data_IF_354113871316
#
_entry.id   IF_354113871316
#
_cell.length_a   1.000
_cell.length_b   1.000
_cell.length_c   1.000
_cell.angle_alpha   90.00
_cell.angle_beta   90.00
_cell.angle_gamma   90.00
#
_symmetry.space_group_name_H-M   'P 1'
#
loop_
_entity.id
_entity.type
_entity.pdbx_description
1 polymer ?
#
# COMPACT_ATOMS: atom_id res chain seq x y z
N UNK A 1 -11.16 -11.27 47.30
CA UNK A 1 -10.52 -11.06 46.52
C UNK A 1 -10.99 -9.76 45.51
N UNK A 2 -10.56 -8.65 45.02
CA UNK A 2 -10.99 -7.80 44.04
C UNK A 2 -10.35 -8.84 43.08
N UNK A 3 -11.82 -9.24 42.04
CA UNK A 3 -11.47 -8.89 41.01
C UNK A 3 -10.33 -8.26 40.36
N UNK A 4 -9.69 -8.81 39.43
CA UNK A 4 -8.43 -7.67 38.80
C UNK A 4 -9.49 -6.92 38.45
N UNK A 5 -10.11 -5.51 38.44
CA UNK A 5 -10.92 -4.75 38.26
C UNK A 5 -10.24 -4.48 36.40
N UNK A 6 -10.99 -5.06 35.53
CA UNK A 6 -10.53 -4.95 33.97
C UNK A 6 -10.45 -2.96 34.51
N UNK A 7 -9.31 -2.47 34.03
CA UNK A 7 -9.16 -1.71 34.00
C UNK A 7 -9.93 -1.31 32.59
N UNK A 8 -11.60 -0.60 32.50
CA UNK A 8 -12.31 -0.27 30.91
C UNK A 8 -11.09 0.68 31.10
N UNK A 9 -10.12 0.47 29.54
CA UNK A 9 -9.39 1.17 28.94
C UNK A 9 -10.16 2.39 28.65
N UNK A 10 -11.09 3.49 29.03
CA UNK A 10 -11.13 4.47 28.65
C UNK A 10 -10.50 5.01 27.52
N UNK A 11 -11.20 4.68 26.17
CA UNK A 11 -10.79 5.09 25.10
C UNK A 11 -9.64 6.81 25.11
N UNK A 12 -8.47 6.67 25.81
CA UNK A 12 -7.33 7.50 25.91
C UNK A 12 -8.14 8.12 24.41
N UNK A 13 -8.64 9.71 24.40
CA UNK A 13 -8.83 10.38 23.24
C UNK A 13 -7.20 10.39 22.48
N UNK A 14 -7.38 9.88 21.37
CA UNK A 14 -6.04 10.05 21.03
C UNK A 14 -5.36 11.12 20.54
N UNK A 15 -4.45 11.47 21.38
CA UNK A 15 -4.13 12.84 21.05
C UNK A 15 -3.47 13.16 19.68
N UNK A 16 -3.74 14.68 19.25
CA UNK A 16 -4.26 14.88 17.69
C UNK A 16 -2.44 14.31 17.29
N UNK A 17 -2.31 13.80 16.29
CA UNK A 17 -0.90 13.27 15.81
C UNK A 17 -0.16 14.56 15.39
N UNK A 18 1.46 14.73 16.01
CA UNK A 18 1.61 15.60 15.58
C UNK A 18 2.88 15.75 14.19
N UNK A 19 1.98 16.60 13.24
CA UNK A 19 2.19 16.67 12.00
C UNK A 19 3.37 17.54 11.61
N UNK A 20 4.69 17.05 10.57
CA UNK A 20 6.07 17.26 10.55
C UNK A 20 5.73 18.41 9.24
N UNK A 21 5.76 19.73 9.78
CA UNK A 21 6.25 20.97 9.13
C UNK A 21 7.23 21.16 8.33
N UNK A 22 7.60 20.41 7.49
CA UNK A 22 8.35 20.13 6.42
C UNK A 22 7.82 19.07 5.28
N UNK A 23 7.54 17.83 5.67
CA UNK A 23 7.11 16.45 4.78
C UNK A 23 5.53 16.27 4.87
N UNK A 24 4.54 17.23 6.21
CA UNK A 24 3.41 17.10 6.20
C UNK A 24 3.08 15.95 6.94
N UNK A 25 4.08 14.45 7.11
CA UNK A 25 3.53 13.20 7.22
C UNK A 25 3.28 13.80 9.21
N UNK A 26 2.03 12.58 9.55
CA UNK A 26 1.73 12.79 11.35
C UNK A 26 2.49 11.27 11.28
N UNK A 27 3.14 11.56 13.06
CA UNK A 27 3.34 10.80 14.05
C UNK A 27 2.75 10.93 15.06
N UNK A 28 2.87 9.95 16.23
CA UNK A 28 2.07 9.86 17.36
C UNK A 28 3.44 10.36 18.24
N UNK A 29 4.24 10.75 17.98
CA UNK A 29 5.16 11.56 19.01
C UNK A 29 5.33 12.93 18.47
N UNK A 30 5.41 14.28 18.94
CA UNK A 30 6.16 15.22 18.84
C UNK A 30 7.16 14.93 18.08
N UNK A 31 8.00 15.87 17.29
CA UNK A 31 9.36 15.42 16.64
C UNK A 31 10.02 14.24 16.63
N UNK A 32 9.42 13.44 16.03
CA UNK A 32 9.34 12.12 15.77
C UNK A 32 11.11 11.78 14.95
N UNK A 33 11.52 11.08 14.60
CA UNK A 33 12.56 11.13 13.92
C UNK A 33 12.15 10.34 12.99
N UNK A 34 12.14 10.36 11.68
CA UNK A 34 12.34 10.04 10.57
C UNK A 34 12.70 10.69 9.08
N UNK A 35 13.00 9.79 8.47
CA UNK A 35 13.73 10.51 6.60
C UNK A 35 12.97 11.60 6.13
N UNK A 36 12.81 12.99 7.03
CA UNK A 36 12.07 13.82 6.46
C UNK A 36 12.51 14.86 5.35
N UNK A 37 11.90 14.62 4.14
CA UNK A 37 12.39 15.66 3.14
C UNK A 37 13.17 14.34 2.28
N UNK A 38 13.31 13.68 2.70
CA UNK A 38 13.85 12.56 1.94
C UNK A 38 13.41 11.59 0.78
N UNK A 39 11.67 11.24 1.64
CA UNK A 39 11.08 10.24 0.92
C UNK A 39 10.10 11.11 -0.28
N UNK A 40 10.98 10.87 -1.12
CA UNK A 40 10.43 11.84 -2.53
C UNK A 40 10.34 10.85 -3.66
N UNK A 41 9.47 11.09 -4.61
CA UNK A 41 9.82 10.36 -5.76
C UNK A 41 10.97 10.26 -6.47
N UNK A 42 11.57 11.45 -6.47
CA UNK A 42 12.46 11.54 -7.68
C UNK A 42 13.36 11.25 -6.76
N UNK A 43 13.69 10.91 -5.30
CA UNK A 43 15.03 10.72 -4.66
C UNK A 43 14.79 8.93 -4.36
N UNK A 44 13.46 8.10 -4.30
CA UNK A 44 12.93 6.92 -4.72
C UNK A 44 13.50 6.73 -5.89
N UNK A 45 13.34 6.88 -7.04
CA UNK A 45 13.59 6.97 -8.44
C UNK A 45 15.15 6.91 -8.73
N UNK A 46 15.87 7.57 -8.24
CA UNK A 46 16.96 8.55 -7.91
C UNK A 46 17.97 6.90 -8.63
N UNK A 47 18.84 7.00 -9.90
CA UNK A 47 19.75 5.70 -10.17
C UNK A 47 18.36 4.90 -10.69
N UNK A 48 17.12 4.99 -10.57
CA UNK A 48 16.78 3.78 -11.52
C UNK A 48 16.76 3.81 -13.10
N UNK A 49 16.37 2.86 -13.46
CA UNK A 49 16.61 2.39 -15.10
C UNK A 49 15.23 3.11 -15.53
N UNK A 50 15.32 4.04 -16.38
CA UNK A 50 14.07 4.81 -17.02
C UNK A 50 12.96 3.97 -17.47
N UNK A 51 12.99 2.56 -17.57
CA UNK A 51 12.07 1.56 -18.08
C UNK A 51 11.40 1.38 -16.74
N UNK A 52 11.83 1.29 -15.60
CA UNK A 52 11.34 0.81 -14.29
C UNK A 52 10.26 2.44 -13.91
N UNK A 53 11.18 3.85 -14.22
CA UNK A 53 9.87 4.90 -14.15
C UNK A 53 8.99 4.56 -14.82
N UNK A 54 8.67 4.41 -15.83
CA UNK A 54 8.13 4.35 -17.16
C UNK A 54 6.65 3.61 -16.64
N UNK A 55 7.57 2.30 -15.90
CA UNK A 55 6.32 1.34 -15.54
C UNK A 55 5.83 1.78 -14.20
N UNK A 56 6.59 2.43 -13.76
CA UNK A 56 5.79 2.82 -12.33
C UNK A 56 4.90 4.08 -12.51
N UNK A 57 4.81 4.86 -13.55
CA UNK A 57 4.17 5.92 -13.84
C UNK A 57 2.79 5.05 -14.81
N UNK A 58 3.36 4.31 -15.84
CA UNK A 58 2.01 3.55 -15.86
C UNK A 58 1.05 2.55 -14.98
N UNK A 59 1.51 2.02 -13.53
CA UNK A 59 1.08 1.22 -12.59
C UNK A 59 0.40 2.73 -11.98
N UNK A 60 0.95 3.90 -11.55
CA UNK A 60 0.07 4.42 -10.87
C UNK A 60 -1.21 5.00 -11.44
N UNK A 61 -0.85 5.09 -12.94
CA UNK A 61 -2.58 5.57 -13.98
C UNK A 61 -3.59 4.56 -13.36
N UNK A 62 -3.03 3.46 -13.43
CA UNK A 62 -3.42 2.20 -13.21
C UNK A 62 -4.44 2.11 -11.90
N UNK A 63 -3.56 2.59 -10.89
CA UNK A 63 -4.01 2.51 -10.10
C UNK A 63 -5.35 4.14 -9.52
N UNK A 64 -4.73 5.40 -10.05
CA UNK A 64 -5.82 5.97 -9.89
C UNK A 64 -6.75 6.00 -10.97
N UNK A 65 -6.81 5.30 -12.17
CA UNK A 65 -8.16 4.69 -12.76
C UNK A 65 -9.46 4.34 -11.94
N UNK A 66 -8.98 3.94 -10.57
CA UNK A 66 -9.49 3.35 -9.46
C UNK A 66 -10.59 3.63 -9.21
N UNK A 67 -10.03 5.08 -8.57
CA UNK A 67 -10.51 6.04 -7.94
C UNK A 67 -9.44 6.72 -7.10
N UNK A 68 -9.87 7.66 -6.20
CA UNK A 68 -9.09 8.78 -5.62
C UNK A 68 -7.73 7.69 -4.69
N UNK A 69 -6.73 8.01 -4.51
CA UNK A 69 -5.34 7.26 -3.65
C UNK A 69 -5.06 8.24 -3.63
N UNK A 70 -4.77 8.38 -1.75
CA UNK A 70 -3.41 8.66 -1.62
C UNK A 70 -1.77 8.35 -1.79
N UNK A 71 -1.05 9.07 -2.21
CA UNK A 71 0.44 8.22 -2.59
C UNK A 71 1.37 8.73 -1.38
N UNK A 72 1.61 7.53 -0.49
CA UNK A 72 2.72 7.52 0.07
C UNK A 72 3.83 6.93 -0.27
N UNK A 73 4.85 7.91 -0.38
CA UNK A 73 6.10 7.47 -0.65
C UNK A 73 7.08 7.31 0.85
N UNK A 74 7.39 6.00 0.33
CA UNK A 74 8.52 5.38 1.40
C UNK A 74 9.82 5.63 1.44
N UNK A 75 11.07 5.57 2.04
CA UNK A 75 12.08 4.92 1.52
C UNK A 75 12.34 4.02 0.65
N UNK A 76 11.72 3.13 0.37
CA UNK A 76 12.13 1.97 -0.76
C UNK A 76 11.12 1.48 -1.06
N UNK A 77 9.57 2.38 -1.25
CA UNK A 77 8.88 2.07 -1.64
C UNK A 77 7.53 3.28 -1.92
N UNK A 78 6.49 3.17 -2.66
CA UNK A 78 5.71 3.50 -3.02
C UNK A 78 4.12 3.10 -2.59
N UNK A 79 3.56 3.31 -1.48
CA UNK A 79 2.53 2.97 -1.30
C UNK A 79 1.20 3.53 -1.27
N UNK A 80 0.03 2.83 -2.22
CA UNK A 80 -1.35 3.62 -2.60
C UNK A 80 -2.49 3.14 -1.75
N UNK A 81 -2.90 4.16 -0.91
CA UNK A 81 -3.63 4.03 0.18
C UNK A 81 -5.22 4.87 -0.31
N UNK A 82 -6.19 4.33 0.38
CA UNK A 82 -7.94 5.26 0.68
C UNK A 82 -7.91 5.49 2.07
N UNK A 83 -9.03 4.43 2.93
CA UNK A 83 -8.95 3.95 4.24
C UNK A 83 -7.72 3.07 4.68
N UNK A 84 -7.22 2.13 3.44
CA UNK A 84 -6.56 1.21 3.94
C UNK A 84 -5.41 1.17 3.29
N UNK A 85 -4.05 0.73 3.45
CA UNK A 85 -3.25 0.72 1.98
C UNK A 85 -3.51 -0.61 1.06
N UNK A 86 -3.92 -0.78 0.10
CA UNK A 86 -4.21 -1.57 -1.00
C UNK A 86 -3.28 -1.56 -2.03
N UNK A 87 -2.20 -0.74 -2.43
CA UNK A 87 -1.37 -1.34 -3.35
C UNK A 87 0.04 -0.40 -3.56
N UNK A 88 0.93 -1.09 -3.67
CA UNK A 88 2.51 -0.77 -3.59
C UNK A 88 3.26 -0.83 -4.82
N UNK A 89 4.65 -0.33 -4.72
CA UNK A 89 5.41 -0.46 -6.16
C UNK A 89 6.79 -0.38 -5.29
N UNK A 90 7.82 -0.83 -5.35
CA UNK A 90 9.35 -0.89 -5.24
C UNK A 90 9.70 -0.96 -6.29
N UNK A 91 10.95 0.19 -6.64
CA UNK A 91 11.44 0.37 -8.00
C UNK A 91 13.09 -1.21 -7.56
N UNK A 92 13.35 -1.73 -8.69
CA UNK A 92 14.62 -2.49 -8.39
C UNK A 92 15.38 -1.88 -9.52
N UNK A 93 16.59 -2.84 -9.72
CA UNK A 93 17.58 -2.38 -10.19
C UNK A 93 16.70 -2.46 -12.05
N UNK A 94 16.22 -3.77 -12.69
CA UNK A 94 15.65 -4.06 -13.91
C UNK A 94 14.04 -4.34 -14.16
N UNK A 95 13.60 -4.13 -12.90
CA UNK A 95 11.97 -3.85 -12.87
C UNK A 95 11.19 -2.99 -11.70
N UNK A 96 9.92 -3.40 -12.08
CA UNK A 96 9.53 -2.50 -10.84
C UNK A 96 7.96 -4.51 -10.05
N UNK A 97 8.87 -3.94 -8.90
CA UNK A 97 8.04 -5.11 -7.93
C UNK A 97 6.81 -4.54 -7.52
N UNK A 98 5.26 -5.04 -8.13
CA UNK A 98 4.07 -4.38 -7.11
C UNK A 98 3.80 -5.56 -6.49
N UNK A 99 2.80 -4.81 -5.36
CA UNK A 99 1.88 -5.22 -4.33
C UNK A 99 0.57 -4.79 -4.64
N UNK A 100 -0.57 -6.04 -4.79
CA UNK A 100 -1.80 -5.47 -4.52
C UNK A 100 -2.47 -6.49 -3.46
N UNK A 101 -3.39 -6.00 -2.60
CA UNK A 101 -3.70 -6.15 -1.58
C UNK A 101 -5.23 -6.68 -1.96
N UNK A 102 -5.34 -8.44 -1.86
CA UNK A 102 -6.36 -8.89 -2.31
C UNK A 102 -7.84 -9.26 -1.23
N UNK A 103 -8.96 -9.73 -1.43
CA UNK A 103 -9.98 -9.88 -0.11
C UNK A 103 -9.34 -11.39 0.36
N UNK A 104 -9.07 -12.03 -0.50
CA UNK A 104 -9.17 -13.56 -0.54
C UNK A 104 -7.46 -13.59 -1.09
N UNK A 105 -7.09 -15.25 -1.18
CA UNK A 105 -5.93 -15.71 -1.79
C UNK A 105 -5.99 -16.15 -3.19
N UNK A 106 -5.68 -15.44 -4.12
CA UNK A 106 -6.03 -15.76 -5.79
C UNK A 106 -4.52 -16.46 -6.20
N UNK A 107 -4.49 -17.61 -6.32
CA UNK A 107 -3.51 -18.77 -7.01
C UNK A 107 -3.27 -18.19 -8.68
N UNK A 108 -2.32 -17.79 -8.74
CA UNK A 108 -2.05 -16.98 -9.75
C UNK A 108 -0.27 -17.27 -10.28
N UNK A 109 0.06 -17.82 -11.25
CA UNK A 109 1.38 -17.68 -12.14
C UNK A 109 2.12 -17.12 -11.29
N UNK A 110 2.13 -15.93 -11.86
CA UNK A 110 2.86 -14.40 -11.70
C UNK A 110 3.11 -13.66 -10.11
N UNK A 111 1.93 -14.37 -9.24
CA UNK A 111 2.23 -13.67 -7.89
C UNK A 111 3.62 -14.82 -7.32
N UNK A 112 4.15 -14.28 -6.73
CA UNK A 112 5.59 -14.63 -6.38
C UNK A 112 5.88 -14.91 -4.80
N UNK A 113 4.81 -14.04 -4.23
CA UNK A 113 4.56 -14.24 -2.79
C UNK A 113 3.53 -13.76 -2.51
N UNK A 114 2.52 -14.47 -1.26
CA UNK A 114 1.23 -14.10 -0.86
C UNK A 114 1.29 -13.91 0.41
N UNK A 115 1.00 -12.92 1.11
CA UNK A 115 1.59 -12.68 2.28
C UNK A 115 0.08 -12.35 3.59
N UNK A 116 -0.22 -13.11 4.24
CA UNK A 116 -1.99 -12.62 4.62
C UNK A 116 -1.33 -11.67 6.10
N UNK A 117 -2.33 -10.96 6.02
CA UNK A 117 -2.50 -9.74 6.97
C UNK A 117 -3.95 -10.10 7.87
N UNK A 118 -4.14 -10.70 7.92
CA UNK A 118 -5.74 -10.67 8.00
C UNK A 118 -7.40 -11.27 7.31
N UNK A 119 -8.40 -11.35 7.20
CA UNK A 119 -9.39 -11.74 7.04
C UNK A 119 -9.52 -10.45 5.91
N UNK A 120 -10.00 -10.96 4.59
CA UNK A 120 -9.80 -10.42 3.55
C UNK A 120 -8.66 -8.97 3.28
N UNK A 121 -7.34 -9.16 3.78
CA UNK A 121 -6.48 -8.74 3.59
C UNK A 121 -4.69 -9.39 2.97
N UNK A 122 -4.68 -9.94 2.30
CA UNK A 122 -4.02 -11.00 1.63
C UNK A 122 -2.89 -9.75 0.40
N UNK A 123 -1.58 -9.49 0.64
CA UNK A 123 -0.80 -9.20 -0.51
C UNK A 123 -0.23 -9.50 -1.01
N UNK A 124 -0.55 -9.24 -2.47
CA UNK A 124 -0.14 -10.31 -4.10
C UNK A 124 1.26 -9.72 -4.27
N UNK A 125 2.48 -10.60 -4.53
CA UNK A 125 2.93 -9.55 -4.74
C UNK A 125 3.59 -10.22 -6.52
N UNK A 126 3.61 -10.00 -7.50
CA UNK A 126 4.40 -9.66 -8.30
C UNK A 126 5.37 -8.88 -9.21
N UNK A 127 6.26 -9.14 -10.08
CA UNK A 127 6.88 -8.32 -10.65
C UNK A 127 6.65 -7.98 -12.60
N UNK A 128 6.77 -6.52 -12.56
CA UNK A 128 6.68 -5.90 -13.94
C UNK A 128 7.58 -5.59 -14.18
N UNK A 129 8.09 -6.29 -15.74
CA UNK A 129 9.52 -5.93 -16.96
C UNK A 129 9.19 -5.22 -17.70
N UNK A 130 7.78 -5.38 -18.40
CA UNK A 130 7.66 -4.40 -19.52
C UNK A 130 6.27 -3.78 -19.27
N UNK A 131 5.88 -2.95 -20.39
CA UNK A 131 4.16 -2.14 -19.98
C UNK A 131 3.10 -3.62 -20.40
N UNK A 132 3.46 -4.57 -21.03
CA UNK A 132 2.70 -5.65 -20.98
C UNK A 132 2.06 -6.57 -19.98
N UNK A 133 3.12 -6.43 -19.13
CA UNK A 133 2.71 -7.11 -17.90
C UNK A 133 2.44 -6.39 -17.11
N UNK A 134 1.30 -4.95 -17.40
CA UNK A 134 0.71 -4.21 -17.28
C UNK A 134 -0.60 -4.31 -17.94
N UNK A 135 -1.33 -5.16 -17.71
CA UNK A 135 -2.23 -5.43 -18.47
C UNK A 135 -3.46 -5.21 -18.13
N UNK A 136 -5.17 -5.60 -18.53
CA UNK A 136 -6.26 -5.72 -18.26
C UNK A 136 -6.56 -6.39 -16.82
N UNK A 137 -5.85 -7.77 -16.70
CA UNK A 137 -5.85 -8.94 -15.38
C UNK A 137 -5.27 -8.23 -14.34
N UNK A 138 -4.13 -7.02 -14.64
CA UNK A 138 -3.50 -5.99 -13.29
C UNK A 138 -4.56 -5.25 -13.12
N UNK A 139 -5.08 -4.76 -14.26
CA UNK A 139 -5.95 -3.59 -13.91
C UNK A 139 -7.41 -3.84 -12.78
N UNK A 140 -8.23 -5.47 -13.12
CA UNK A 140 -8.66 -6.24 -12.36
C UNK A 140 -8.55 -6.33 -11.21
N UNK A 141 -7.40 -6.90 -10.79
CA UNK A 141 -6.75 -7.05 -9.51
C UNK A 141 -6.60 -5.18 -8.35
N UNK A 142 -6.03 -4.37 -9.30
CA UNK A 142 -5.95 -2.78 -8.66
C UNK A 142 -7.53 -2.78 -8.70
N UNK A 143 -8.59 -2.86 -9.46
CA UNK A 143 -10.03 -2.75 -9.34
C UNK A 143 -10.59 -3.39 -7.44
N UNK A 144 -10.07 -4.90 -7.48
CA UNK A 144 -10.47 -5.38 -6.36
C UNK A 144 -9.47 -4.76 -5.12
N UNK A 145 -8.40 -4.77 -5.36
CA UNK A 145 -7.18 -4.15 -4.21
C UNK A 145 -7.64 -2.62 -3.88
N UNK A 146 -8.78 -1.91 -4.36
CA UNK A 146 -8.92 -0.51 -4.11
C UNK A 146 -10.67 -0.74 -3.22
N UNK A 147 -11.00 -1.46 -3.71
CA UNK A 147 -12.29 -2.38 -2.58
C UNK A 147 -11.54 -2.68 -1.20
N UNK A 148 -10.72 -3.35 -1.15
CA UNK A 148 -9.96 -3.44 0.35
C UNK A 148 -9.75 -2.37 0.48
N UNK A 149 -8.60 -1.29 -0.25
CA UNK A 149 -8.56 -0.18 0.28
C UNK A 149 -9.59 0.74 0.80
N UNK A 150 -10.54 0.57 0.34
CA UNK A 150 -11.84 1.06 0.62
C UNK A 150 -12.58 0.53 2.00
N UNK A 151 -12.09 -0.76 2.51
CA UNK A 151 -12.72 -1.35 3.55
C UNK A 151 -14.17 -1.80 3.49
N UNK A 152 -14.20 -2.08 1.83
CA UNK A 152 -15.59 -2.81 1.72
C UNK A 152 -16.08 -4.17 2.45
N UNK A 153 -17.21 -3.91 2.62
CA UNK A 153 -17.66 -5.37 3.00
C UNK A 153 -17.73 -6.38 1.59
N UNK A 154 -17.09 -7.90 1.93
CA UNK A 154 -17.13 -8.59 0.54
C UNK A 154 -17.57 -9.97 1.44
N UNK A 155 -18.13 -10.11 2.52
CA UNK A 155 -19.02 -11.13 2.58
C UNK A 155 -18.60 -12.12 2.96
N UNK A 156 -18.84 -13.39 3.79
CA UNK A 156 -18.26 -14.49 3.73
C UNK A 156 -17.83 -15.30 2.27
N UNK A 157 -18.50 -14.88 1.74
CA UNK A 157 -17.67 -15.81 0.02
C UNK A 157 -17.09 -15.06 -0.56
N UNK A 158 -16.17 -13.85 -0.04
CA UNK A 158 -14.95 -13.59 -0.57
C UNK A 158 -13.72 -14.31 -0.65
N UNK A 159 -13.59 -15.07 0.08
CA UNK A 159 -12.60 -16.28 0.25
C UNK A 159 -12.05 -17.56 -0.89
N UNK A 160 -13.41 -17.13 -1.95
CA UNK A 160 -12.85 -18.27 -3.19
C UNK A 160 -11.94 -17.83 -4.15
#
# INVERSE_FOLDING_TARGET
MPAAKAKKSTPKRSKPLWRCPECGNRYATENAWHACGTNTLKNLFSGSDPNVIKLFRKFAKMVQACGPAKVLVEQTRVLFRDRARFAGALPRKSYLHCVVALPGRLDHPRFINIENYGEHFLSHHFRVESEADLNDEVQEWLHLAYRVGRQEDFGDNATK
#
